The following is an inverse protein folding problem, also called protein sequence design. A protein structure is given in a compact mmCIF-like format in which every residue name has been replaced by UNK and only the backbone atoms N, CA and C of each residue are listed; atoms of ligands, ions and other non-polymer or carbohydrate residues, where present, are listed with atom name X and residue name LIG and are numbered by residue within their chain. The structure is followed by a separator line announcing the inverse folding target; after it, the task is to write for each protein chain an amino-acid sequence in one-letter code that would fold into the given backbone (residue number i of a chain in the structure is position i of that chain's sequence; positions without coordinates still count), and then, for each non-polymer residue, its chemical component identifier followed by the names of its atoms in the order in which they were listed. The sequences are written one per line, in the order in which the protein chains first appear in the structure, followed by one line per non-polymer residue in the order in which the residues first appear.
data_IF_798702345753
#
_entry.id   IF_798702345753
#
_cell.length_a   1.000
_cell.length_b   1.000
_cell.length_c   1.000
_cell.angle_alpha   90.00
_cell.angle_beta   90.00
_cell.angle_gamma   90.00
#
_symmetry.space_group_name_H-M   'P 1'
#
loop_
_entity.id
_entity.type
_entity.pdbx_description
1 polymer ?
#
# COMPACT_ATOMS: atom_id res chain seq x y z
N UNK A 1 19.90 21.38 49.91
CA UNK A 1 21.31 21.06 50.70
C UNK A 1 22.02 22.35 49.46
N UNK A 2 22.95 23.49 50.03
CA UNK A 2 23.61 24.32 48.87
C UNK A 2 24.90 24.46 50.06
N UNK A 3 25.90 23.86 49.13
CA UNK A 3 27.19 24.18 48.78
C UNK A 3 28.05 25.17 48.84
N UNK A 4 28.29 26.52 49.83
CA UNK A 4 29.26 27.81 49.79
C UNK A 4 30.10 27.90 50.79
N UNK A 5 31.38 28.33 49.88
CA UNK A 5 32.62 28.43 50.76
C UNK A 5 32.88 27.57 51.91
N UNK A 6 32.90 26.26 51.15
CA UNK A 6 33.38 24.51 52.33
C UNK A 6 32.26 24.53 53.79
N UNK A 7 30.88 24.94 53.37
CA UNK A 7 30.27 25.06 54.55
C UNK A 7 28.62 24.34 53.46
N UNK A 8 28.50 23.23 54.52
CA UNK A 8 26.77 22.47 53.90
C UNK A 8 26.04 22.82 54.64
N UNK A 9 24.65 24.13 54.17
CA UNK A 9 24.08 24.15 54.22
C UNK A 9 22.67 23.57 54.23
N UNK A 10 21.77 22.92 55.32
CA UNK A 10 20.70 22.52 54.98
C UNK A 10 19.07 23.24 55.69
N UNK A 11 18.76 23.59 54.76
CA UNK A 11 17.39 23.94 55.51
C UNK A 11 16.54 22.74 55.70
N UNK A 12 15.71 22.99 57.21
CA UNK A 12 15.11 22.12 57.62
C UNK A 12 13.58 22.66 57.14
N UNK A 13 12.72 21.47 57.28
CA UNK A 13 11.03 22.03 57.30
C UNK A 13 10.97 22.20 58.63
N UNK A 14 9.99 23.52 58.72
CA UNK A 14 9.34 23.97 59.94
C UNK A 14 8.47 23.01 60.77
N UNK A 15 8.78 22.74 62.03
CA UNK A 15 8.36 22.05 62.61
C UNK A 15 7.03 22.66 63.37
N UNK A 16 6.52 23.79 63.06
CA UNK A 16 5.81 24.62 64.08
C UNK A 16 4.65 24.47 63.59
N UNK A 17 3.63 23.77 64.12
CA UNK A 17 2.04 23.97 63.44
C UNK A 17 1.82 25.28 63.05
N UNK A 18 0.94 25.30 61.69
CA UNK A 18 1.19 26.52 60.94
C UNK A 18 -0.09 27.11 61.84
N UNK A 19 -0.24 28.61 61.30
CA UNK A 19 -1.35 29.29 61.92
C UNK A 19 -2.75 29.93 60.85
N UNK A 20 -3.44 30.06 60.88
CA UNK A 20 -4.13 30.60 59.67
C UNK A 20 -3.94 31.80 58.74
N UNK A 21 -2.65 32.76 59.63
CA UNK A 21 -2.11 33.48 59.07
C UNK A 21 -0.79 32.65 57.59
N UNK A 22 -0.18 31.98 58.51
CA UNK A 22 1.12 31.17 57.52
C UNK A 22 0.36 30.30 56.15
N UNK A 23 -1.26 29.72 56.55
CA UNK A 23 -1.82 29.14 55.31
C UNK A 23 -2.68 30.37 54.49
N UNK A 24 -2.43 31.97 54.84
CA UNK A 24 -2.92 32.71 53.61
C UNK A 24 -1.63 32.95 53.10
N UNK A 25 -0.71 32.90 53.56
CA UNK A 25 0.72 33.62 52.99
C UNK A 25 0.85 32.09 52.05
N UNK A 26 0.86 31.11 52.23
CA UNK A 26 0.69 29.69 51.81
C UNK A 26 0.09 30.27 50.26
N UNK A 27 -0.96 30.51 50.41
CA UNK A 27 -2.19 30.57 49.32
C UNK A 27 -1.65 32.04 48.16
N UNK A 28 -1.43 33.20 49.10
CA UNK A 28 -0.89 34.45 47.84
C UNK A 28 0.39 33.91 47.12
N UNK A 29 1.18 33.05 47.99
CA UNK A 29 3.02 32.50 47.09
C UNK A 29 2.41 31.57 46.26
N UNK A 30 1.27 30.65 46.27
CA UNK A 30 0.95 29.62 45.14
C UNK A 30 0.12 30.33 44.27
N UNK A 31 -0.69 31.72 44.64
CA UNK A 31 -1.23 32.31 43.27
C UNK A 31 -0.29 32.99 42.68
N UNK A 32 0.38 33.53 43.33
CA UNK A 32 1.21 34.36 42.80
C UNK A 32 2.48 33.74 42.02
N UNK A 33 2.88 32.33 41.64
CA UNK A 33 3.35 31.91 41.49
C UNK A 33 3.08 31.24 40.30
N UNK A 34 1.74 30.58 40.05
CA UNK A 34 0.87 30.50 39.22
C UNK A 34 0.81 31.46 37.95
N UNK A 35 0.58 32.84 38.54
CA UNK A 35 0.83 34.09 37.88
C UNK A 35 1.94 34.49 37.10
N UNK A 36 3.13 34.37 37.92
CA UNK A 36 4.74 34.48 37.33
C UNK A 36 4.52 33.80 36.61
N UNK A 37 4.67 32.08 36.33
CA UNK A 37 4.82 31.55 35.73
C UNK A 37 4.41 30.99 34.84
N UNK A 38 2.91 31.78 34.32
CA UNK A 38 2.45 31.70 33.45
C UNK A 38 1.44 30.36 33.59
N UNK A 39 1.03 30.36 34.68
CA UNK A 39 0.22 28.80 34.29
C UNK A 39 -0.76 28.47 33.41
N UNK A 40 -1.14 27.59 32.07
CA UNK A 40 -2.20 27.52 31.98
C UNK A 40 -3.72 27.78 32.46
N UNK A 41 -4.78 28.51 32.89
CA UNK A 41 -5.84 27.70 33.37
C UNK A 41 -6.42 26.51 33.20
N UNK A 42 -6.73 25.96 31.82
CA UNK A 42 -7.32 25.03 31.45
C UNK A 42 -6.42 24.10 30.73
N UNK A 43 -6.62 22.34 30.23
CA UNK A 43 -6.20 21.62 29.71
C UNK A 43 -4.62 21.25 30.51
N UNK A 44 -3.82 20.25 30.45
CA UNK A 44 -2.91 19.85 30.60
C UNK A 44 -1.40 20.96 30.52
N UNK A 45 -1.09 21.37 32.05
CA UNK A 45 -0.11 21.72 31.98
C UNK A 45 1.00 21.81 33.37
N UNK A 46 2.57 21.57 32.19
CA UNK A 46 3.41 20.82 33.49
C UNK A 46 3.70 22.13 34.41
N UNK A 47 3.92 23.52 34.56
CA UNK A 47 3.81 23.99 35.34
C UNK A 47 3.25 24.35 36.30
N UNK A 48 1.87 24.14 35.98
CA UNK A 48 0.72 24.14 36.94
C UNK A 48 1.37 23.24 37.89
N UNK A 49 1.13 21.68 37.29
CA UNK A 49 1.65 20.87 37.83
C UNK A 49 2.51 20.29 39.00
N UNK A 50 3.69 20.88 38.76
CA UNK A 50 4.98 20.96 39.37
C UNK A 50 4.31 22.20 40.61
N UNK A 51 3.55 23.14 40.25
CA UNK A 51 3.17 23.98 41.46
C UNK A 51 2.68 23.71 42.58
N UNK A 52 1.18 22.44 42.27
CA UNK A 52 0.45 22.03 42.92
C UNK A 52 1.26 20.73 43.68
N UNK A 53 2.12 20.45 42.79
CA UNK A 53 3.10 19.16 43.45
C UNK A 53 3.95 19.19 44.92
N UNK A 54 4.37 20.99 44.71
CA UNK A 54 5.02 21.66 45.51
C UNK A 54 3.72 22.06 46.95
N UNK A 55 2.72 22.81 46.52
CA UNK A 55 2.01 22.94 47.14
C UNK A 55 1.17 21.70 48.28
N UNK A 56 0.99 20.44 47.61
CA UNK A 56 0.77 19.20 47.86
C UNK A 56 1.68 19.00 49.48
N UNK A 57 3.08 19.28 48.96
CA UNK A 57 4.11 18.48 50.15
C UNK A 57 3.77 19.81 51.28
N UNK A 58 3.83 20.91 51.09
CA UNK A 58 3.76 22.00 51.90
C UNK A 58 2.07 21.41 53.10
N UNK A 59 1.48 21.09 52.06
CA UNK A 59 -0.12 20.94 52.50
C UNK A 59 0.35 19.22 54.00
N UNK A 60 1.48 17.98 52.67
CA UNK A 60 1.61 17.10 53.55
C UNK A 60 2.17 17.43 55.57
N UNK A 61 3.48 18.35 54.67
CA UNK A 61 4.00 18.89 55.61
C UNK A 61 3.62 19.63 57.07
N UNK A 62 2.35 20.12 56.69
CA UNK A 62 1.53 21.50 57.71
C UNK A 62 0.61 19.70 58.44
N UNK A 63 0.29 19.21 57.73
CA UNK A 63 -1.07 17.92 58.47
C UNK A 63 0.29 16.88 59.43
N UNK A 64 0.90 16.52 58.75
CA UNK A 64 2.13 15.90 59.80
C UNK A 64 2.48 16.51 60.97
N UNK A 65 3.14 17.67 61.34
CA UNK A 65 3.38 18.29 62.03
C UNK A 65 2.32 18.50 63.07
N UNK A 66 0.66 18.52 62.49
CA UNK A 66 -0.16 18.10 63.05
C UNK A 66 -0.55 16.96 63.81
N UNK A 67 -0.48 16.00 63.11
CA UNK A 67 -1.14 14.39 63.11
C UNK A 67 0.22 13.86 62.04
N UNK A 68 0.86 12.93 62.51
CA UNK A 68 2.12 12.51 61.80
C UNK A 68 1.34 11.22 60.96
N UNK A 69 0.22 10.53 61.51
CA UNK A 69 -0.42 9.68 61.04
C UNK A 69 -0.75 10.20 59.64
N UNK A 70 -2.33 11.05 60.08
CA UNK A 70 -2.94 12.11 58.72
C UNK A 70 -1.76 12.30 57.36
N UNK A 71 -0.84 13.36 57.67
CA UNK A 71 0.75 13.07 57.37
C UNK A 71 0.79 12.10 56.02
N UNK A 72 1.57 10.79 56.83
CA UNK A 72 1.69 9.36 56.12
C UNK A 72 0.40 9.19 55.25
N UNK A 73 -0.77 9.09 55.45
CA UNK A 73 -2.26 9.01 54.76
C UNK A 73 -1.86 9.40 53.74
N UNK A 74 -2.16 11.20 53.79
CA UNK A 74 -1.81 12.22 52.33
C UNK A 74 -0.66 11.63 51.79
N UNK A 75 0.26 11.60 51.91
CA UNK A 75 2.11 11.12 51.52
C UNK A 75 1.69 9.38 50.55
N UNK A 76 0.79 8.95 50.81
CA UNK A 76 0.20 7.30 50.30
C UNK A 76 -0.09 7.47 49.28
N UNK A 77 -1.50 8.89 49.15
CA UNK A 77 -2.85 8.97 48.57
C UNK A 77 -1.88 9.82 47.20
N UNK A 78 -1.09 10.68 47.90
CA UNK A 78 0.09 11.71 46.61
C UNK A 78 0.36 10.32 45.74
N UNK A 79 0.86 9.32 46.46
CA UNK A 79 2.05 8.67 45.60
C UNK A 79 1.34 7.51 44.63
N UNK A 80 0.37 6.95 45.18
CA UNK A 80 -0.92 6.44 43.92
C UNK A 80 -1.16 7.61 43.01
N UNK A 81 -2.10 8.67 43.41
CA UNK A 81 -2.07 9.14 42.00
C UNK A 81 -0.94 9.58 41.07
N UNK A 82 0.59 9.80 41.66
CA UNK A 82 1.42 9.60 41.08
C UNK A 82 1.70 8.89 40.03
N UNK A 83 1.44 7.59 40.81
CA UNK A 83 1.49 5.93 40.10
C UNK A 83 0.65 5.58 38.72
N UNK A 84 -1.18 6.29 39.47
CA UNK A 84 -2.15 5.94 38.29
C UNK A 84 -1.58 7.46 37.34
N UNK A 85 -1.26 8.55 37.53
CA UNK A 85 -1.17 9.61 36.59
C UNK A 85 -0.05 8.92 35.21
N UNK A 86 1.26 8.79 35.79
CA UNK A 86 2.35 8.13 35.53
C UNK A 86 1.90 6.47 34.55
N UNK A 87 1.29 6.06 34.46
CA UNK A 87 0.51 4.69 34.14
C UNK A 87 -0.35 5.17 32.76
N UNK A 88 -1.35 6.24 33.05
CA UNK A 88 -2.32 6.77 32.13
C UNK A 88 -1.06 7.56 31.09
N UNK A 89 -0.42 8.00 31.38
CA UNK A 89 0.73 8.90 30.49
C UNK A 89 1.65 7.69 29.36
N UNK A 90 2.07 6.63 30.11
CA UNK A 90 2.50 5.45 28.91
C UNK A 90 1.69 4.66 28.42
N UNK A 91 0.24 4.63 28.52
CA UNK A 91 -0.59 4.08 27.79
C UNK A 91 -1.00 5.14 26.77
N UNK A 92 -1.01 6.51 26.81
CA UNK A 92 -1.38 7.77 25.78
C UNK A 92 0.02 7.44 24.96
N UNK A 93 1.24 7.28 25.33
CA UNK A 93 2.55 7.15 24.46
C UNK A 93 2.25 6.01 23.68
N UNK A 94 2.11 5.21 24.56
CA UNK A 94 1.97 3.11 23.52
C UNK A 94 1.05 3.29 22.72
N UNK A 95 0.20 4.39 23.19
CA UNK A 95 -1.23 4.16 22.06
C UNK A 95 -0.93 5.11 20.39
N UNK A 96 -0.18 6.59 21.16
CA UNK A 96 0.29 7.15 20.20
C UNK A 96 0.93 6.65 19.06
N UNK A 97 2.02 6.05 19.77
CA UNK A 97 3.66 5.10 18.80
C UNK A 97 2.48 4.13 17.58
N UNK A 98 1.55 3.36 18.68
CA UNK A 98 0.87 2.51 17.51
C UNK A 98 0.22 3.34 16.69
N UNK A 99 -0.65 4.28 16.80
CA UNK A 99 -0.90 5.26 15.65
C UNK A 99 -0.26 5.68 14.35
N UNK A 100 0.92 6.51 14.85
CA UNK A 100 2.31 6.43 13.57
C UNK A 100 2.30 5.39 13.03
N UNK A 101 2.97 3.84 14.19
CA UNK A 101 3.37 2.69 13.40
C UNK A 101 2.10 1.97 12.06
N UNK A 102 0.92 2.23 13.00
CA UNK A 102 -0.35 1.86 11.81
C UNK A 102 -0.07 2.45 10.54
N UNK A 103 -0.24 4.41 10.82
CA UNK A 103 -0.26 4.75 9.69
C UNK A 103 1.22 5.05 8.65
N UNK A 104 1.93 4.33 9.15
CA UNK A 104 3.53 4.33 8.19
C UNK A 104 2.89 2.99 7.63
N UNK A 105 3.00 2.05 8.04
CA UNK A 105 2.77 0.77 7.68
C UNK A 105 1.69 0.66 6.69
N UNK A 106 0.23 1.37 6.88
CA UNK A 106 -0.79 1.27 5.80
C UNK A 106 0.14 2.64 4.07
N UNK A 107 0.75 3.64 4.47
CA UNK A 107 1.41 4.66 3.51
C UNK A 107 2.42 3.29 3.11
N UNK A 108 3.11 2.84 3.23
CA UNK A 108 4.03 1.89 2.80
C UNK A 108 3.08 1.14 1.72
N UNK A 109 2.07 0.15 2.13
CA UNK A 109 1.28 -0.81 1.84
C UNK A 109 0.90 0.10 0.40
N UNK A 110 0.07 0.85 0.70
CA UNK A 110 -0.29 2.01 -0.33
C UNK A 110 0.85 2.07 -1.82
N UNK A 111 2.07 2.44 -1.37
CA UNK A 111 2.66 2.72 -2.48
C UNK A 111 3.43 1.49 -3.18
N UNK A 112 3.63 0.50 -2.27
CA UNK A 112 3.70 -0.62 -3.05
C UNK A 112 2.78 -1.18 -3.90
N UNK A 113 1.42 -1.21 -3.48
CA UNK A 113 0.15 -1.23 -4.16
C UNK A 113 0.10 -0.65 -5.46
N UNK A 114 0.68 0.58 -5.40
CA UNK A 114 0.68 1.32 -6.48
C UNK A 114 1.96 1.50 -7.78
N UNK A 115 3.09 1.10 -7.12
CA UNK A 115 3.70 0.21 -7.88
C UNK A 115 3.58 -0.82 -8.40
N UNK A 116 2.79 -2.13 -7.95
CA UNK A 116 2.50 -2.88 -8.73
C UNK A 116 1.42 -2.94 -9.55
N UNK A 117 0.49 -2.00 -9.53
CA UNK A 117 -0.40 -1.82 -9.74
C UNK A 117 0.19 -0.90 -11.71
N UNK A 118 1.13 0.02 -11.40
CA UNK A 118 1.91 0.51 -12.25
C UNK A 118 2.53 -0.32 -13.20
N UNK A 119 3.37 -1.46 -12.76
CA UNK A 119 3.93 -2.46 -13.47
C UNK A 119 3.07 -3.27 -14.17
N UNK A 120 1.82 -3.71 -13.25
CA UNK A 120 1.06 -4.65 -14.12
C UNK A 120 0.20 -3.60 -15.19
N UNK A 121 -0.54 -2.67 -15.17
CA UNK A 121 -0.40 -1.51 -16.07
C UNK A 121 -0.06 -1.58 -17.23
N UNK A 122 1.58 -1.41 -17.26
CA UNK A 122 2.42 -1.88 -18.39
C UNK A 122 2.75 -3.09 -18.90
N UNK A 123 2.38 -4.10 -18.25
CA UNK A 123 2.82 -5.55 -18.62
C UNK A 123 1.24 -5.76 -19.48
N UNK A 124 0.50 -5.18 -19.18
CA UNK A 124 -1.02 -5.34 -20.01
C UNK A 124 -0.70 -5.03 -21.47
N UNK A 125 -0.67 -3.43 -21.41
CA UNK A 125 -0.24 -2.93 -21.91
C UNK A 125 0.94 -3.71 -23.58
N UNK A 126 1.77 -4.06 -23.08
CA UNK A 126 2.69 -4.43 -24.01
C UNK A 126 2.03 -5.77 -24.61
N UNK A 127 1.14 -6.60 -23.46
CA UNK A 127 0.76 -8.06 -24.18
C UNK A 127 -0.23 -7.64 -24.81
N UNK A 128 -1.16 -6.66 -24.82
CA UNK A 128 -2.10 -6.46 -25.68
C UNK A 128 -1.35 -5.54 -27.43
N UNK A 129 -0.48 -4.94 -27.27
CA UNK A 129 0.07 -4.73 -28.60
C UNK A 129 0.79 -5.39 -29.04
N UNK A 130 1.02 -7.24 -28.81
CA UNK A 130 1.52 -8.18 -28.79
C UNK A 130 0.50 -8.83 -29.33
N UNK A 131 -0.63 -9.06 -28.86
CA UNK A 131 -1.99 -9.60 -29.58
C UNK A 131 -2.61 -9.04 -31.02
N UNK A 132 -2.42 -7.34 -30.88
CA UNK A 132 -2.59 -6.83 -32.31
C UNK A 132 -1.81 -7.57 -32.86
N UNK A 133 -0.03 -6.93 -33.03
CA UNK A 133 0.78 -7.38 -33.90
C UNK A 133 0.38 -9.07 -34.40
N UNK A 134 0.18 -9.78 -33.94
CA UNK A 134 -0.06 -11.80 -34.10
C UNK A 134 -1.53 -11.68 -34.81
N UNK A 135 -2.36 -10.72 -34.48
CA UNK A 135 -3.45 -11.19 -34.95
C UNK A 135 -3.13 -10.38 -36.65
N UNK A 136 -2.34 -9.28 -36.71
CA UNK A 136 -2.25 -8.62 -37.95
C UNK A 136 -1.14 -9.79 -38.64
N UNK A 137 -0.42 -10.29 -38.30
CA UNK A 137 -0.08 -11.57 -38.55
C UNK A 137 -0.77 -12.65 -39.36
N UNK A 138 -1.67 -13.21 -38.47
CA UNK A 138 -2.37 -14.17 -39.02
C UNK A 138 -3.01 -13.62 -40.29
N UNK A 139 -3.60 -12.68 -40.03
CA UNK A 139 -5.06 -11.54 -41.27
C UNK A 139 -3.39 -11.92 -42.31
N UNK A 140 -2.39 -11.47 -42.43
CA UNK A 140 -1.56 -11.64 -43.70
C UNK A 140 -1.12 -12.80 -43.54
N UNK A 141 -0.83 -13.69 -43.24
CA UNK A 141 -0.61 -15.33 -43.60
C UNK A 141 -1.73 -15.64 -44.44
N UNK A 142 -3.00 -15.54 -43.64
CA UNK A 142 -4.75 -15.77 -44.29
C UNK A 142 -4.52 -15.38 -45.13
N UNK A 143 -4.08 -14.09 -46.01
CA UNK A 143 -4.37 -13.31 -47.37
C UNK A 143 -3.23 -13.85 -48.19
N UNK A 144 -2.32 -14.20 -47.33
CA UNK A 144 -0.93 -14.92 -48.67
C UNK A 144 -1.58 -16.15 -49.02
N UNK A 145 -1.89 -17.17 -48.25
CA UNK A 145 -2.25 -18.74 -48.16
C UNK A 145 -3.29 -18.20 -49.64
N UNK A 146 -4.32 -17.65 -49.74
CA UNK A 146 -5.70 -17.42 -49.95
C UNK A 146 -5.62 -16.66 -51.62
N UNK A 147 -4.32 -15.85 -51.79
CA UNK A 147 -3.59 -15.62 -52.94
C UNK A 147 -2.79 -16.69 -53.85
N UNK A 148 -1.72 -17.68 -53.38
CA UNK A 148 -1.49 -18.90 -53.45
C UNK A 148 -2.49 -19.86 -53.69
N UNK A 149 -3.69 -20.32 -52.99
CA UNK A 149 -4.30 -21.19 -53.26
C UNK A 149 -5.16 -21.02 -54.80
N UNK A 150 -5.18 -19.76 -54.80
CA UNK A 150 -6.24 -19.19 -55.88
C UNK A 150 -5.27 -19.46 -57.10
N UNK A 151 -3.76 -18.84 -57.32
CA UNK A 151 -2.87 -18.76 -58.49
C UNK A 151 -2.26 -20.81 -58.38
N UNK A 152 -3.09 -21.24 -57.56
CA UNK A 152 -2.81 -22.71 -58.09
C UNK A 152 -4.41 -23.57 -58.42
N UNK A 153 -5.38 -23.00 -58.02
CA UNK A 153 -6.74 -23.49 -58.35
C UNK A 153 -6.57 -23.25 -60.42
N UNK A 154 -6.25 -21.41 -60.33
CA UNK A 154 -6.32 -21.34 -61.73
C UNK A 154 -5.01 -22.14 -62.68
N UNK A 155 -4.35 -22.62 -61.93
CA UNK A 155 -3.01 -22.96 -62.66
C UNK A 155 -3.18 -24.87 -63.52
N UNK A 156 -3.91 -25.26 -61.92
CA UNK A 156 -4.49 -26.85 -62.61
C UNK A 156 -5.61 -26.34 -63.21
N UNK A 157 -6.84 -25.60 -62.98
CA UNK A 157 -7.62 -25.33 -64.38
C UNK A 157 -7.21 -25.58 -65.79
N UNK A 158 -6.29 -24.34 -66.27
CA UNK A 158 -5.63 -24.30 -67.06
C UNK A 158 -4.68 -25.47 -67.82
N UNK A 159 -4.47 -26.24 -66.74
CA UNK A 159 -3.89 -27.80 -67.33
C UNK A 159 -5.13 -28.64 -67.43
N UNK A 160 -5.90 -28.81 -66.23
CA UNK A 160 -7.09 -29.50 -67.21
C UNK A 160 -7.51 -29.10 -68.21
N UNK A 161 -7.89 -27.97 -68.58
CA UNK A 161 -8.17 -27.25 -70.16
C UNK A 161 -7.38 -27.83 -70.78
N UNK A 162 -6.13 -27.77 -71.10
CA UNK A 162 -5.22 -28.29 -71.97
C UNK A 162 -5.15 -30.15 -72.11
N UNK A 163 -5.20 -30.50 -70.98
CA UNK A 163 -5.42 -32.41 -70.90
C UNK A 163 -6.71 -32.22 -71.58
N UNK A 164 -7.68 -31.55 -71.22
CA UNK A 164 -8.63 -31.98 -72.28
C UNK A 164 -8.69 -31.73 -73.97
N UNK A 165 -8.33 -30.78 -74.35
CA UNK A 165 -8.37 -30.75 -75.56
C UNK A 165 -7.26 -31.43 -76.22
N UNK A 166 -6.10 -32.14 -75.93
CA UNK A 166 -5.30 -32.86 -76.22
C UNK A 166 -5.87 -34.06 -76.15
N UNK A 167 -6.53 -34.73 -74.82
CA UNK A 167 -7.67 -36.00 -75.41
C UNK A 167 -8.83 -35.71 -75.88
N UNK A 168 -9.20 -34.35 -76.62
CA UNK A 168 -10.21 -34.50 -77.78
C UNK A 168 -9.22 -34.45 -78.90
N UNK A 169 -8.44 -33.94 -79.27
CA UNK A 169 -7.89 -33.98 -80.71
C UNK A 169 -6.92 -35.76 -80.58
N UNK A 170 -6.54 -36.38 -79.47
CA UNK A 170 -6.11 -37.98 -79.40
C UNK A 170 -7.11 -38.86 -79.67
N UNK A 171 -8.29 -38.69 -79.33
CA UNK A 171 -9.46 -39.66 -79.57
C UNK A 171 -9.91 -38.73 -81.23
N UNK A 172 -10.16 -37.95 -81.46
CA UNK A 172 -10.28 -37.28 -82.93
C UNK A 172 -9.29 -38.18 -83.82
N UNK A 173 -7.94 -38.19 -83.59
CA UNK A 173 -7.04 -39.06 -84.28
C UNK A 173 -7.27 -40.60 -84.08
N UNK A 174 -7.78 -40.96 -82.92
CA UNK A 174 -8.01 -42.44 -82.90
C UNK A 174 -9.34 -42.74 -83.73
N UNK A 175 -10.37 -41.86 -83.72
CA UNK A 175 -11.20 -42.29 -84.84
C UNK A 175 -10.72 -41.90 -86.09
N UNK A 176 -9.97 -40.93 -86.84
CA UNK A 176 -9.54 -41.52 -88.20
C UNK A 176 -9.04 -42.43 -87.92
N UNK A 177 -7.98 -43.22 -87.26
CA UNK A 177 -7.52 -44.16 -88.20
C UNK A 177 -8.78 -44.93 -87.83
N UNK A 178 -9.41 -45.71 -87.04
CA UNK A 178 -10.64 -46.40 -86.77
C UNK A 178 -11.74 -46.46 -88.05
N UNK A 179 -12.00 -45.14 -88.95
CA UNK A 179 -12.14 -45.07 -89.84
C UNK A 179 -11.53 -45.35 -91.00
N UNK A 180 -10.22 -44.96 -91.04
CA UNK A 180 -9.26 -45.35 -92.26
C UNK A 180 -9.25 -46.71 -92.13
N UNK A 181 -9.45 -47.81 -91.05
CA UNK A 181 -8.93 -49.68 -90.68
C UNK A 181 -9.99 -49.76 -91.46
N UNK A 182 -11.37 -49.59 -91.03
CA UNK A 182 -13.13 -49.49 -91.51
C UNK A 182 -13.01 -49.33 -93.12
N UNK A 183 -12.27 -48.55 -93.42
CA UNK A 183 -12.07 -48.56 -95.26
C UNK A 183 -11.64 -49.54 -95.50
N UNK A 184 -10.14 -49.78 -95.23
CA UNK A 184 -8.87 -51.12 -95.78
C UNK A 184 -9.97 -52.43 -95.39
N UNK A 185 -10.66 -52.49 -94.48
CA UNK A 185 -11.08 -53.68 -94.30
C UNK A 185 -12.86 -53.49 -95.49
N UNK A 186 -13.35 -52.89 -95.56
CA UNK A 186 -14.03 -52.88 -97.02
C UNK A 186 -13.62 -52.69 -98.27
N UNK A 187 -12.53 -52.59 -98.53
CA UNK A 187 -11.52 -52.66 -99.70
C UNK A 187 -11.05 -53.98 -100.13
N UNK A 188 -11.05 -55.24 -98.37
CA UNK A 188 -10.54 -55.83 -98.19
C UNK A 188 -11.86 -56.83 -98.73
N UNK A 189 -13.49 -56.62 -98.36
CA UNK A 189 -14.19 -57.16 -98.53
C UNK A 189 -14.95 -57.27 -99.77
N UNK A 190 -14.38 -56.45 -100.41
CA UNK A 190 -15.54 -55.79 -102.22
C UNK A 190 -14.09 -56.79 -103.13
N UNK A 191 -13.13 -57.48 -102.45
CA UNK A 191 -12.30 -58.59 -103.24
C UNK A 191 -12.53 -60.25 -103.41
N UNK A 192 -13.31 -60.49 -102.79
CA UNK A 192 -14.09 -61.44 -102.68
C UNK A 192 -15.62 -61.94 -102.87
#
# INVERSE_FOLDING_TARGET
IYESEGKVWRERASMVPATRHDIAETQERFELELRNRKAKPFGICPIRRDIYDQLFDELIRQVSVNCAERGLMLLRVRDELRLTLFSYEHVLESAIAYGIRKSLATEQQQTTAVVERDHLRERNKQLLAKIEELERDIQNERRLNEEELRLLQERLENENERLKEANKALKHQLTMLLQMDEEFRMEHQSVH
#
